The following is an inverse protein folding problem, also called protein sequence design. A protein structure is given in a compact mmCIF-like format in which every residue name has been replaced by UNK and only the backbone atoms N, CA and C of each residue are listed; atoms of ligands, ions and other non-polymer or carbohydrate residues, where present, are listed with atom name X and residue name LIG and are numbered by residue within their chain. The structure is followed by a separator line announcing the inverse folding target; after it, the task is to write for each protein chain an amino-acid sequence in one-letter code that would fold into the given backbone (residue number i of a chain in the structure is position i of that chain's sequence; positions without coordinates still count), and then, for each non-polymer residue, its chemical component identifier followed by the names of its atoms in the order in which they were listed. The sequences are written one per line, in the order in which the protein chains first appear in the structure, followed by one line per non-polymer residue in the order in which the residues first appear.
data_IF_985987278135
#
_entry.id   IF_985987278135
#
_cell.length_a   1.000
_cell.length_b   1.000
_cell.length_c   1.000
_cell.angle_alpha   90.00
_cell.angle_beta   90.00
_cell.angle_gamma   90.00
#
_symmetry.space_group_name_H-M   'P 1'
#
loop_
_entity.id
_entity.type
_entity.pdbx_description
1 polymer ?
#
# COMPACT_ATOMS: atom_id res chain seq x y z
N UNK A 1 1.69 18.52 9.79
CA UNK A 1 1.17 17.20 11.05
C UNK A 1 1.55 15.94 10.23
N UNK A 2 0.59 15.93 8.77
CA UNK A 2 0.78 14.74 8.11
C UNK A 2 2.47 14.38 7.50
N UNK A 3 3.31 15.09 7.14
CA UNK A 3 4.38 15.02 7.12
C UNK A 3 5.13 14.01 7.90
N UNK A 4 4.76 14.39 9.38
CA UNK A 4 5.83 14.20 10.80
C UNK A 4 5.01 12.43 10.85
N UNK A 5 3.76 12.25 10.50
CA UNK A 5 2.96 11.39 10.67
C UNK A 5 3.88 9.88 9.81
N UNK A 6 3.77 10.31 8.82
CA UNK A 6 3.82 9.31 7.67
C UNK A 6 6.39 9.09 7.80
N UNK A 7 6.68 9.81 8.60
CA UNK A 7 8.39 9.79 8.72
C UNK A 7 8.10 8.86 9.84
N UNK A 8 7.31 9.24 10.49
CA UNK A 8 7.30 8.14 12.36
C UNK A 8 6.70 6.54 11.62
N UNK A 9 6.18 6.44 10.95
CA UNK A 9 5.32 5.44 10.29
C UNK A 9 6.53 4.47 9.57
N UNK A 10 7.19 5.45 8.45
CA UNK A 10 8.07 4.26 7.75
C UNK A 10 9.27 4.25 9.20
N UNK A 11 9.81 5.51 9.85
CA UNK A 11 10.89 4.74 11.30
C UNK A 11 10.21 3.28 11.86
N UNK A 12 8.92 3.20 12.37
CA UNK A 12 8.31 2.35 12.66
C UNK A 12 8.55 0.97 12.54
N UNK A 13 8.29 0.78 11.05
CA UNK A 13 8.56 -0.06 9.78
C UNK A 13 10.34 -0.48 10.31
N UNK A 14 11.46 0.13 9.73
CA UNK A 14 12.50 0.36 9.85
C UNK A 14 13.21 -0.51 11.21
N UNK A 15 12.16 0.03 12.30
CA UNK A 15 12.30 -0.63 13.28
C UNK A 15 11.90 -2.03 13.67
N UNK A 16 10.75 -2.31 12.97
CA UNK A 16 10.27 -3.63 12.95
C UNK A 16 10.92 -4.77 12.13
N UNK A 17 11.32 -3.98 10.82
CA UNK A 17 12.52 -5.45 10.07
C UNK A 17 13.75 -5.55 10.91
N UNK A 18 14.72 -4.43 11.67
CA UNK A 18 15.88 -4.59 12.42
C UNK A 18 15.11 -5.83 13.53
N UNK A 19 14.07 -5.53 13.85
CA UNK A 19 13.30 -6.09 15.00
C UNK A 19 13.11 -7.90 14.77
N UNK A 20 12.88 -8.30 13.43
CA UNK A 20 12.48 -9.20 13.36
C UNK A 20 13.71 -9.95 12.57
N UNK A 21 15.00 -9.11 12.27
CA UNK A 21 16.01 -9.98 11.82
C UNK A 21 16.87 -10.23 13.03
N UNK A 22 16.65 -9.17 13.83
CA UNK A 22 17.25 -9.79 15.72
C UNK A 22 16.89 -10.50 15.73
N UNK A 23 15.31 -10.81 16.38
CA UNK A 23 14.89 -12.17 16.73
C UNK A 23 14.95 -13.12 16.12
N UNK A 24 14.76 -13.10 14.81
CA UNK A 24 14.09 -14.76 14.25
C UNK A 24 15.69 -14.81 13.14
N UNK A 25 16.35 -13.89 12.41
CA UNK A 25 17.44 -14.57 11.71
C UNK A 25 18.23 -14.99 12.46
N UNK A 26 18.69 -14.14 13.22
CA UNK A 26 19.97 -14.09 13.58
C UNK A 26 20.11 -15.41 14.87
N UNK A 27 19.57 -16.03 15.49
CA UNK A 27 19.41 -17.24 16.49
C UNK A 27 19.02 -18.28 15.37
N UNK A 28 19.04 -18.46 14.25
CA UNK A 28 18.93 -19.41 13.05
C UNK A 28 20.14 -19.01 12.40
N UNK A 29 20.98 -18.70 12.21
CA UNK A 29 22.53 -18.39 12.04
C UNK A 29 23.66 -19.16 12.93
N UNK A 30 24.19 -19.89 12.02
CA UNK A 30 25.09 -21.00 13.12
C UNK A 30 26.20 -20.06 12.36
N UNK A 31 26.97 -20.23 14.65
CA UNK A 31 27.91 -19.37 14.98
C UNK A 31 27.40 -18.12 15.89
N UNK A 32 26.32 -17.57 15.77
CA UNK A 32 25.97 -17.19 17.05
C UNK A 32 26.11 -16.94 18.16
N UNK A 33 26.44 -18.29 18.67
CA UNK A 33 26.42 -18.93 19.96
C UNK A 33 27.35 -18.40 21.26
N UNK A 34 28.81 -17.73 20.01
CA UNK A 34 29.94 -17.69 20.11
C UNK A 34 29.76 -16.01 21.47
N UNK A 35 28.94 -15.33 20.99
CA UNK A 35 28.66 -13.74 21.31
C UNK A 35 28.09 -14.23 22.42
N UNK A 36 28.75 -14.40 23.64
CA UNK A 36 28.02 -13.60 25.26
C UNK A 36 27.33 -12.30 25.75
N UNK A 37 27.60 -11.78 24.73
CA UNK A 37 26.67 -10.54 24.84
C UNK A 37 24.92 -10.71 24.30
N UNK A 38 25.02 -11.33 23.07
CA UNK A 38 23.57 -11.53 22.85
C UNK A 38 23.22 -12.31 23.67
N UNK A 39 23.59 -13.58 24.19
CA UNK A 39 22.84 -14.59 24.98
C UNK A 39 22.79 -14.02 26.25
N UNK A 40 23.51 -12.93 27.25
CA UNK A 40 23.14 -12.08 27.74
C UNK A 40 21.60 -11.01 27.78
N UNK A 41 21.77 -10.12 27.47
CA UNK A 41 20.58 -9.41 26.77
C UNK A 41 19.21 -10.33 26.04
N UNK A 42 19.48 -11.18 25.94
CA UNK A 42 18.65 -12.37 25.28
C UNK A 42 17.62 -13.36 26.63
N UNK A 43 18.90 -13.34 27.05
CA UNK A 43 18.48 -13.80 28.42
C UNK A 43 17.41 -13.33 29.54
N UNK A 44 17.95 -12.19 29.96
CA UNK A 44 17.58 -10.92 30.72
C UNK A 44 15.82 -10.78 30.42
N UNK A 45 15.64 -10.99 29.03
CA UNK A 45 14.30 -10.82 28.63
C UNK A 45 13.64 -11.88 28.49
N UNK A 46 14.51 -13.00 28.22
CA UNK A 46 12.82 -14.53 28.28
C UNK A 46 12.68 -14.98 29.43
N UNK A 47 14.09 -15.23 30.48
CA UNK A 47 14.35 -16.16 32.00
C UNK A 47 14.16 -14.55 32.81
N UNK A 48 13.67 -15.97 33.75
CA UNK A 48 13.67 -14.91 35.14
C UNK A 48 14.99 -14.68 35.95
N UNK A 49 14.54 -13.34 36.69
CA UNK A 49 16.40 -12.90 36.97
C UNK A 49 17.14 -13.78 38.12
N UNK A 50 18.31 -14.28 37.67
CA UNK A 50 18.93 -15.17 38.44
C UNK A 50 18.91 -17.04 37.65
N UNK A 51 18.60 -16.61 36.29
CA UNK A 51 18.39 -17.85 35.36
C UNK A 51 19.18 -17.67 34.48
N UNK A 52 19.59 -18.42 33.60
CA UNK A 52 20.95 -18.69 32.74
C UNK A 52 20.27 -19.44 31.32
N UNK A 53 20.60 -18.13 30.04
CA UNK A 53 20.16 -18.24 28.90
C UNK A 53 20.61 -20.17 28.25
N UNK A 54 19.82 -20.74 28.02
CA UNK A 54 21.01 -22.27 27.39
C UNK A 54 20.19 -22.49 26.23
N UNK A 55 20.97 -22.45 25.32
CA UNK A 55 20.66 -23.29 23.91
C UNK A 55 20.90 -24.27 23.36
N UNK A 56 20.34 -25.38 23.35
CA UNK A 56 20.85 -27.22 23.06
C UNK A 56 20.61 -26.95 21.65
N UNK A 57 21.29 -27.56 20.78
CA UNK A 57 21.40 -27.78 19.38
C UNK A 57 21.74 -29.14 19.64
N UNK A 58 20.81 -29.84 19.10
CA UNK A 58 20.61 -31.59 18.55
C UNK A 58 20.60 -31.60 17.58
N UNK A 59 21.87 -31.77 16.59
CA UNK A 59 22.00 -32.57 15.32
C UNK A 59 21.43 -33.97 15.44
N UNK A 60 20.65 -34.65 13.93
CA UNK A 60 19.85 -35.25 13.82
C UNK A 60 20.20 -35.47 12.62
N UNK A 61 20.92 -37.00 12.30
CA UNK A 61 20.98 -37.80 11.37
C UNK A 61 20.26 -38.92 10.73
N UNK A 62 19.38 -38.33 10.65
CA UNK A 62 18.77 -39.53 9.43
C UNK A 62 19.12 -40.39 8.10
N UNK A 63 18.49 -41.28 7.61
CA UNK A 63 18.11 -41.59 6.31
C UNK A 63 17.98 -40.97 5.52
N UNK A 64 17.21 -40.03 5.76
CA UNK A 64 16.46 -38.83 4.96
C UNK A 64 17.37 -37.79 4.80
N UNK A 65 18.22 -37.32 5.90
CA UNK A 65 18.85 -36.00 5.70
C UNK A 65 19.35 -35.63 7.31
N UNK A 66 20.25 -34.56 7.19
CA UNK A 66 20.73 -34.16 8.73
C UNK A 66 19.75 -32.73 8.96
N UNK A 67 19.02 -32.65 9.91
CA UNK A 67 18.47 -31.82 10.09
C UNK A 67 19.07 -31.29 12.04
N UNK A 68 19.07 -29.72 12.28
CA UNK A 68 19.64 -29.29 13.63
C UNK A 68 18.47 -29.02 13.48
N UNK A 69 18.15 -29.60 15.38
CA UNK A 69 17.20 -28.78 16.36
C UNK A 69 16.87 -28.39 17.05
N UNK A 70 16.85 -26.87 17.34
CA UNK A 70 17.50 -25.86 18.27
C UNK A 70 16.37 -25.59 19.15
N UNK A 71 16.45 -26.11 20.57
CA UNK A 71 15.86 -25.75 21.52
C UNK A 71 16.34 -24.42 23.00
N UNK A 72 15.43 -24.05 23.15
CA UNK A 72 15.68 -22.81 23.95
C UNK A 72 15.52 -23.08 25.69
N UNK A 73 16.45 -22.89 26.32
CA UNK A 73 15.60 -23.15 27.57
C UNK A 73 16.24 -21.96 28.75
N UNK A 74 15.63 -21.70 29.68
CA UNK A 74 16.11 -20.79 31.22
C UNK A 74 16.34 -22.06 32.06
N UNK A 75 17.73 -22.22 32.70
CA UNK A 75 18.54 -22.92 33.46
C UNK A 75 18.50 -21.83 34.57
N UNK A 76 17.83 -22.38 35.55
CA UNK A 76 17.81 -22.20 37.13
C UNK A 76 18.89 -22.81 37.61
N UNK A 77 19.53 -21.75 39.16
CA UNK A 77 20.43 -22.40 39.51
C UNK A 77 20.71 -23.48 40.55
N UNK A 78 19.40 -24.21 40.60
CA UNK A 78 18.84 -25.71 41.12
C UNK A 78 19.52 -26.43 40.18
N UNK A 79 19.95 -26.09 38.55
CA UNK A 79 19.86 -27.20 37.64
C UNK A 79 18.35 -27.11 36.88
N UNK A 80 17.02 -26.09 37.12
CA UNK A 80 15.69 -27.24 36.24
C UNK A 80 16.09 -26.01 35.48
N UNK A 81 15.34 -26.74 34.42
CA UNK A 81 15.30 -25.85 32.65
C UNK A 81 13.96 -26.20 32.67
N UNK A 82 13.50 -24.98 32.20
CA UNK A 82 12.68 -24.88 31.56
C UNK A 82 12.19 -24.23 30.24
N UNK A 83 11.45 -24.83 29.11
CA UNK A 83 11.34 -24.78 27.69
C UNK A 83 10.96 -22.80 27.79
N UNK A 84 11.58 -22.59 27.26
CA UNK A 84 10.85 -21.48 27.15
C UNK A 84 11.06 -21.11 25.11
N UNK A 85 10.86 -21.83 24.28
CA UNK A 85 10.92 -21.75 23.04
C UNK A 85 9.37 -21.20 22.32
N UNK A 86 9.03 -21.64 22.97
CA UNK A 86 6.78 -20.68 22.59
C UNK A 86 7.26 -19.66 23.16
N UNK A 87 7.43 -19.45 24.30
CA UNK A 87 7.45 -17.61 24.66
C UNK A 87 8.28 -16.39 23.93
N UNK A 88 9.86 -17.32 23.10
CA UNK A 88 10.71 -16.49 22.35
C UNK A 88 9.68 -16.12 21.15
N UNK A 89 9.04 -17.34 20.91
CA UNK A 89 8.49 -17.28 19.12
C UNK A 89 6.90 -16.16 19.43
N UNK A 90 6.72 -16.13 20.51
CA UNK A 90 5.10 -15.14 20.59
C UNK A 90 6.00 -13.81 21.26
N UNK A 91 7.17 -13.76 21.93
CA UNK A 91 7.78 -12.40 22.25
C UNK A 91 8.48 -11.49 20.72
N UNK A 92 8.95 -12.78 20.04
CA UNK A 92 9.42 -12.18 18.50
C UNK A 92 8.03 -11.62 17.77
N UNK A 93 7.37 -12.50 17.86
CA UNK A 93 5.77 -12.55 17.23
C UNK A 93 5.26 -10.98 16.99
N UNK A 94 4.76 -11.18 18.78
CA UNK A 94 4.75 -9.40 19.63
C UNK A 94 5.33 -8.14 18.82
N UNK A 95 6.18 -8.44 19.18
CA UNK A 95 7.71 -7.45 18.97
C UNK A 95 7.54 -6.68 17.41
N UNK A 96 7.62 -8.12 16.63
CA UNK A 96 7.15 -7.67 14.97
C UNK A 96 5.97 -7.04 14.76
N UNK A 97 5.13 -8.00 15.55
CA UNK A 97 3.25 -7.56 14.63
C UNK A 97 2.95 -6.45 15.08
N UNK A 98 3.32 -5.91 16.57
CA UNK A 98 2.66 -4.47 16.88
C UNK A 98 3.11 -3.14 16.58
N UNK A 99 4.54 -3.10 16.20
CA UNK A 99 5.01 -1.77 15.79
C UNK A 99 4.69 -2.25 13.97
N UNK A 100 4.91 -3.27 13.79
CA UNK A 100 4.76 -3.11 11.98
C UNK A 100 3.35 -3.01 11.92
N UNK A 101 1.86 -3.19 12.35
CA UNK A 101 0.56 -2.90 11.87
C UNK A 101 0.79 -1.79 12.58
N UNK A 102 1.17 -0.70 13.50
CA UNK A 102 0.73 0.42 14.01
C UNK A 102 1.37 1.28 12.72
N UNK A 103 2.74 0.94 12.06
CA UNK A 103 3.45 1.73 11.63
C UNK A 103 2.75 1.79 10.15
N UNK A 104 1.78 0.66 9.51
CA UNK A 104 0.88 0.27 8.28
C UNK A 104 0.34 1.07 8.01
N UNK A 105 -0.83 1.13 9.82
CA UNK A 105 -2.16 1.79 9.61
C UNK A 105 -1.49 3.37 10.00
N UNK A 106 -0.78 3.62 10.70
CA UNK A 106 -0.39 5.18 10.08
C UNK A 106 0.23 5.79 8.53
N UNK A 107 0.92 4.97 8.40
CA UNK A 107 1.30 4.92 6.76
C UNK A 107 -0.28 5.12 6.39
N UNK A 108 -0.55 4.45 5.95
CA UNK A 108 -2.29 4.21 5.22
C UNK A 108 -3.17 5.23 6.00
N UNK A 109 -3.22 5.96 7.04
CA UNK A 109 -3.90 6.79 6.98
C UNK A 109 -3.89 7.84 7.00
N UNK A 110 -2.24 8.44 7.22
CA UNK A 110 -2.01 9.41 6.42
C UNK A 110 -1.68 9.57 4.92
N UNK A 111 -1.83 8.41 3.95
CA UNK A 111 -2.09 8.95 2.31
C UNK A 111 -4.18 9.21 2.20
N UNK A 112 -4.88 8.72 3.01
CA UNK A 112 -6.22 8.80 3.16
C UNK A 112 -6.57 10.42 3.28
N UNK A 113 -5.73 11.05 4.42
CA UNK A 113 -5.89 12.49 5.06
C UNK A 113 -5.64 13.09 4.33
N UNK A 114 -4.48 12.59 3.05
CA UNK A 114 -3.89 13.71 2.25
C UNK A 114 -4.89 13.67 1.39
N UNK A 115 -5.28 12.73 0.59
CA UNK A 115 -6.48 12.80 -1.09
C UNK A 115 -7.31 13.20 -0.49
N UNK A 116 -8.54 13.13 1.27
CA UNK A 116 -9.69 13.91 1.47
C UNK A 116 -9.34 15.15 1.22
N UNK A 117 -8.19 15.86 1.58
CA UNK A 117 -8.04 17.76 1.38
C UNK A 117 -7.78 18.23 0.07
N UNK A 118 -7.20 17.47 -0.44
CA UNK A 118 -7.36 17.76 -1.85
C UNK A 118 -8.85 17.81 -3.24
N UNK A 119 -9.99 16.60 -2.82
CA UNK A 119 -10.83 16.25 -3.21
C UNK A 119 -11.69 17.54 -2.53
N UNK A 120 -11.84 18.05 -1.77
CA UNK A 120 -12.48 19.31 -0.68
C UNK A 120 -12.09 20.74 -1.87
N UNK A 121 -10.82 20.89 -2.24
CA UNK A 121 -10.50 22.08 -2.62
C UNK A 121 -11.32 21.81 -4.23
N UNK A 122 -11.19 20.67 -4.90
CA UNK A 122 -11.75 20.76 -6.00
C UNK A 122 -13.40 20.69 -6.60
N UNK A 123 -13.76 20.31 -5.34
CA UNK A 123 -15.81 20.41 -4.95
C UNK A 123 -15.92 22.12 -4.57
N UNK A 124 -14.89 22.41 -3.61
CA UNK A 124 -15.45 23.63 -3.89
C UNK A 124 -14.70 24.89 -5.13
N UNK A 125 -14.19 24.35 -5.73
CA UNK A 125 -13.37 25.33 -6.77
C UNK A 125 -14.92 24.89 -8.06
N UNK A 126 -15.17 23.72 -8.32
CA UNK A 126 -16.35 23.41 -8.90
C UNK A 126 -17.69 24.41 -8.53
N UNK A 127 -17.96 24.26 -7.66
CA UNK A 127 -19.41 25.29 -7.37
C UNK A 127 -18.87 27.13 -7.67
N UNK A 128 -17.60 27.39 -7.63
CA UNK A 128 -17.03 28.73 -8.51
C UNK A 128 -17.03 28.72 -10.01
N UNK A 129 -17.39 27.79 -10.27
CA UNK A 129 -16.89 27.81 -11.94
C UNK A 129 -18.49 27.79 -12.77
N UNK A 130 -19.37 27.60 -11.65
CA UNK A 130 -20.58 27.35 -12.48
C UNK A 130 -21.41 28.91 -11.84
N UNK A 131 -20.90 30.40 -11.73
CA UNK A 131 -21.53 32.12 -11.76
C UNK A 131 -20.56 32.28 -12.52
N UNK A 132 -20.55 32.19 -13.54
CA UNK A 132 -20.44 33.35 -14.45
C UNK A 132 -20.97 32.99 -16.44
N UNK A 133 -21.84 32.86 -15.90
CA UNK A 133 -22.69 32.80 -17.06
C UNK A 133 -23.93 33.70 -17.23
N UNK A 134 -23.12 34.99 -17.53
CA UNK A 134 -23.91 36.14 -18.25
C UNK A 134 -22.48 37.06 -19.38
N UNK A 135 -22.83 37.08 -20.40
CA UNK A 135 -23.50 37.33 -21.90
C UNK A 135 -22.52 37.37 -23.10
N UNK A 136 -22.95 36.32 -24.19
CA UNK A 136 -22.80 36.52 -25.27
C UNK A 136 -21.76 36.06 -25.97
N UNK A 137 -21.89 35.59 -27.45
CA UNK A 137 -22.76 35.35 -28.17
C UNK A 137 -21.97 34.38 -29.08
N UNK A 138 -23.74 33.34 -29.06
CA UNK A 138 -22.99 31.96 -30.60
C UNK A 138 -22.50 30.89 -30.08
N UNK A 139 -22.68 29.70 -29.50
CA UNK A 139 -22.47 28.59 -29.65
C UNK A 139 -23.46 27.59 -29.65
N UNK A 140 -23.87 27.15 -30.63
CA UNK A 140 -24.70 26.28 -31.04
C UNK A 140 -24.33 24.79 -30.13
N UNK A 141 -25.76 24.76 -29.25
CA UNK A 141 -25.75 23.28 -28.34
C UNK A 141 -26.60 22.57 -29.25
N UNK A 142 -26.00 21.60 -29.52
CA UNK A 142 -27.05 20.54 -30.11
C UNK A 142 -27.27 19.31 -29.28
N UNK A 143 -28.51 19.03 -28.98
CA UNK A 143 -28.99 17.65 -27.69
C UNK A 143 -29.17 16.77 -28.88
N UNK A 144 -28.34 15.73 -28.61
CA UNK A 144 -28.86 14.01 -29.04
C UNK A 144 -29.45 13.65 -27.31
N UNK A 145 -30.92 12.70 -27.43
CA UNK A 145 -31.39 12.36 -26.56
C UNK A 145 -31.42 12.80 -24.83
N UNK A 146 -31.43 13.98 -25.07
CA UNK A 146 -31.40 14.56 -23.94
C UNK A 146 -30.10 15.10 -22.96
N UNK A 147 -29.32 14.77 -23.49
CA UNK A 147 -27.78 14.81 -22.86
C UNK A 147 -27.22 15.82 -23.64
N UNK A 148 -26.78 17.42 -23.39
CA UNK A 148 -26.02 18.32 -23.51
C UNK A 148 -24.95 18.02 -23.95
N UNK A 149 -24.43 17.72 -24.80
CA UNK A 149 -22.98 17.49 -25.26
C UNK A 149 -22.10 19.13 -25.72
N UNK A 150 -21.77 19.54 -24.34
CA UNK A 150 -21.09 20.08 -24.44
C UNK A 150 -19.33 20.38 -25.17
N UNK A 151 -19.32 20.59 -26.40
CA UNK A 151 -17.96 20.70 -27.40
C UNK A 151 -16.99 22.06 -27.13
N UNK A 152 -16.12 21.49 -25.79
CA UNK A 152 -15.33 22.42 -26.04
C UNK A 152 -14.14 22.38 -27.26
N UNK A 153 -14.20 23.72 -27.78
CA UNK A 153 -13.30 23.95 -29.18
C UNK A 153 -11.79 23.77 -28.67
N UNK A 154 -11.37 22.73 -29.33
CA UNK A 154 -10.10 22.22 -28.84
C UNK A 154 -8.76 23.68 -29.00
N UNK A 155 -8.74 24.31 -27.79
CA UNK A 155 -7.35 25.22 -27.98
C UNK A 155 -5.87 24.34 -28.79
N UNK A 156 -6.22 24.73 -29.27
CA UNK A 156 -4.67 24.87 -30.03
C UNK A 156 -3.46 23.43 -30.40
N UNK A 157 -3.95 22.65 -31.15
CA UNK A 157 -2.82 21.66 -31.73
C UNK A 157 -1.85 20.86 -31.18
N UNK A 158 -2.12 19.45 -30.75
CA UNK A 158 -0.78 18.91 -31.21
C UNK A 158 -0.67 18.38 -32.67
N UNK A 159 0.13 18.13 -33.42
CA UNK A 159 0.35 18.06 -34.67
C UNK A 159 0.24 16.93 -34.92
N UNK A 160 -0.77 15.92 -35.57
CA UNK A 160 -0.48 14.57 -36.16
C UNK A 160 -2.41 13.78 -35.98
N UNK A 161 -2.74 14.00 -35.09
CA UNK A 161 -4.61 13.37 -35.26
C UNK A 161 -5.41 14.56 -35.78
N UNK A 162 -5.88 14.25 -36.62
CA UNK A 162 -7.28 14.62 -37.40
C UNK A 162 -8.24 15.25 -36.19
N UNK A 163 -8.66 16.30 -35.95
CA UNK A 163 -9.78 16.14 -34.96
C UNK A 163 -11.20 15.17 -35.26
N UNK A 164 -11.33 15.01 -36.39
CA UNK A 164 -12.48 13.94 -36.58
C UNK A 164 -11.98 12.31 -35.94
N UNK A 165 -10.93 12.19 -35.83
CA UNK A 165 -10.49 10.68 -35.40
C UNK A 165 -10.62 10.79 -34.00
N UNK A 166 -10.51 11.63 -33.28
CA UNK A 166 -10.94 12.38 -31.46
C UNK A 166 -12.02 11.92 -31.06
N UNK A 167 -12.93 12.70 -31.67
CA UNK A 167 -14.75 12.72 -32.02
C UNK A 167 -15.26 11.00 -32.10
N UNK A 168 -14.26 10.53 -33.02
CA UNK A 168 -15.01 8.91 -33.11
C UNK A 168 -14.49 8.44 -32.30
N UNK A 169 -13.46 8.64 -31.64
CA UNK A 169 -12.72 7.67 -30.41
C UNK A 169 -13.60 8.03 -28.96
N UNK A 170 -14.18 9.28 -29.29
CA UNK A 170 -14.58 9.66 -27.59
C UNK A 170 -16.26 9.18 -27.84
N UNK A 171 -16.74 8.66 -29.04
CA UNK A 171 -18.30 8.18 -29.67
C UNK A 171 -17.90 6.46 -28.89
N UNK A 172 -16.78 6.12 -28.94
CA UNK A 172 -16.57 4.59 -29.26
C UNK A 172 -16.63 4.33 -27.44
N UNK A 173 -15.98 4.88 -26.85
CA UNK A 173 -15.50 5.14 -25.42
C UNK A 173 -17.09 5.47 -24.70
N UNK A 174 -17.45 6.61 -25.27
CA UNK A 174 -19.66 6.11 -24.74
C UNK A 174 -20.02 4.87 -25.03
N UNK A 175 -19.99 4.31 -26.15
CA UNK A 175 -20.81 3.29 -26.06
C UNK A 175 -19.79 1.97 -25.46
N UNK A 176 -18.72 2.25 -25.17
CA UNK A 176 -18.24 0.95 -24.33
C UNK A 176 -18.53 0.84 -22.80
N UNK A 177 -18.88 2.09 -22.88
CA UNK A 177 -19.43 2.68 -21.02
C UNK A 177 -21.07 1.77 -20.85
N UNK A 178 -21.82 1.84 -22.12
CA UNK A 178 -23.23 1.25 -22.21
C UNK A 178 -23.70 2.75 -21.82
N UNK A 179 -23.11 3.62 -22.09
CA UNK A 179 -23.82 5.31 -21.75
C UNK A 179 -24.67 6.21 -22.81
N UNK A 180 -24.56 4.91 -24.01
CA UNK A 180 -26.03 5.70 -25.06
C UNK A 180 -25.67 4.35 -25.75
N UNK A 181 -26.68 4.13 -26.84
CA UNK A 181 -27.16 2.84 -27.64
C UNK A 181 -26.43 2.88 -29.21
N UNK A 182 -26.51 1.88 -29.70
CA UNK A 182 -25.81 1.30 -30.76
C UNK A 182 -26.43 2.37 -32.05
N UNK A 183 -27.88 2.40 -31.58
CA UNK A 183 -28.28 3.40 -32.73
C UNK A 183 -28.22 4.97 -32.74
N UNK A 184 -28.10 5.53 -31.27
CA UNK A 184 -26.99 6.52 -31.28
C UNK A 184 -26.30 7.02 -31.43
N UNK A 185 -25.56 5.73 -31.30
CA UNK A 185 -23.69 5.63 -32.04
C UNK A 185 -23.75 5.79 -33.82
N UNK A 186 -24.38 4.88 -34.16
CA UNK A 186 -24.48 5.35 -35.80
C UNK A 186 -25.52 6.58 -36.36
N UNK A 187 -25.85 7.23 -35.57
CA UNK A 187 -26.44 8.46 -36.03
C UNK A 187 -25.71 9.52 -36.24
N UNK A 188 -25.45 9.40 -34.68
CA UNK A 188 -23.98 10.71 -34.29
C UNK A 188 -22.64 10.19 -35.23
N UNK A 189 -22.17 9.24 -35.34
CA UNK A 189 -21.12 8.88 -36.46
C UNK A 189 -21.35 9.50 -37.85
N UNK A 190 -22.36 9.54 -38.08
CA UNK A 190 -23.28 9.74 -39.77
C UNK A 190 -22.62 11.34 -39.58
N UNK A 191 -23.66 12.04 -38.92
CA UNK A 191 -23.22 13.64 -38.15
C UNK A 191 -22.10 13.72 -39.02
N UNK A 192 -21.01 13.31 -38.37
CA UNK A 192 -19.73 14.00 -38.23
C UNK A 192 -19.20 13.20 -39.20
N UNK A 193 -19.37 12.52 -40.11
CA UNK A 193 -19.11 12.20 -41.55
C UNK A 193 -19.81 12.99 -42.61
N UNK A 194 -20.68 13.85 -42.15
CA UNK A 194 -21.37 15.03 -42.79
C UNK A 194 -20.94 15.95 -42.68
N UNK A 195 -20.59 16.34 -41.60
CA UNK A 195 -19.56 17.59 -41.03
C UNK A 195 -18.25 18.10 -41.78
N UNK A 196 -17.77 16.82 -41.83
CA UNK A 196 -16.32 16.15 -42.18
C UNK A 196 -15.77 17.08 -43.77
N UNK A 197 -16.84 17.08 -44.83
CA UNK A 197 -16.52 16.94 -45.98
C UNK A 197 -17.30 18.73 -46.52
#
# INVERSE_FOLDING_TARGET
MGKLGCLLGVLLMGLSVVALFGFIVIPVLPGADSNTTVSNTLGALVCGSGETYVQDRQNHSDFRGSGVTVTSYCEAPNGTRTDVTMKMVTLGGVGFLVPFLVGLLLSIGSFAWMAARKTRSLVAGQSALFSTQDTGPESGTMQIGGIPIHFTRASAAQPGTSPLAEKLQQLQDLLSRNLITQEEYDRARRQILDEGF
#
